data_IF_369006523689
#
_entry.id   IF_369006523689
#
_cell.length_a   1.000
_cell.length_b   1.000
_cell.length_c   1.000
_cell.angle_alpha   90.00
_cell.angle_beta   90.00
_cell.angle_gamma   90.00
#
_symmetry.space_group_name_H-M   'P 1'
#
loop_
_entity.id
_entity.type
_entity.pdbx_description
1 polymer ?
#
# COMPACT_ATOMS: atom_id res chain seq x y z
N UNK A 1 -20.80 -4.96 5.06
CA UNK A 1 -22.22 -4.88 4.12
C UNK A 1 -22.03 -5.22 2.69
N UNK A 2 -22.23 -5.40 1.51
CA UNK A 2 -22.46 -5.61 -0.09
C UNK A 2 -22.47 -4.25 -0.80
N UNK A 3 -22.54 -4.25 -1.77
CA UNK A 3 -22.91 -3.18 -2.92
C UNK A 3 -22.71 -2.91 -3.96
N UNK A 4 -22.94 -2.42 -4.98
CA UNK A 4 -22.38 -2.06 -6.03
C UNK A 4 -21.73 -0.63 -5.94
N UNK A 5 -20.26 -0.63 -5.72
CA UNK A 5 -19.54 0.38 -5.07
C UNK A 5 -20.02 1.47 -6.60
N UNK A 6 -20.44 2.23 -6.48
CA UNK A 6 -20.67 3.63 -7.37
C UNK A 6 -20.25 5.20 -6.73
N UNK A 7 -19.90 6.06 -7.29
CA UNK A 7 -19.14 7.38 -6.91
C UNK A 7 -20.58 7.76 -5.87
N UNK A 8 -21.92 7.98 -6.58
CA UNK A 8 -22.47 7.95 -5.22
C UNK A 8 -22.41 7.17 -3.97
N UNK A 9 -22.68 6.07 -3.73
CA UNK A 9 -22.21 5.01 -2.80
C UNK A 9 -20.71 5.30 -2.18
N UNK A 10 -19.57 5.47 -2.37
CA UNK A 10 -18.35 6.25 -2.04
C UNK A 10 -18.80 7.22 -0.86
N UNK A 11 -19.21 8.34 -1.74
CA UNK A 11 -19.57 9.75 -1.23
C UNK A 11 -20.84 9.60 0.05
N UNK A 12 -21.83 8.34 -0.18
CA UNK A 12 -22.42 8.18 0.96
C UNK A 12 -22.15 7.64 2.13
N UNK A 13 -21.20 6.49 1.89
CA UNK A 13 -21.23 5.92 3.23
C UNK A 13 -19.97 6.68 4.31
N UNK A 14 -21.13 6.52 5.04
CA UNK A 14 -20.77 7.32 6.58
C UNK A 14 -19.52 6.69 7.23
N UNK A 15 -18.16 7.47 8.37
CA UNK A 15 -17.49 6.12 9.09
C UNK A 15 -18.12 5.99 10.21
N UNK A 16 -17.82 4.67 11.27
CA UNK A 16 -18.13 4.77 12.76
C UNK A 16 -17.41 4.92 13.17
N UNK A 17 -17.50 5.49 14.33
CA UNK A 17 -16.73 6.09 15.39
C UNK A 17 -15.68 4.82 15.95
N UNK A 18 -16.40 4.03 16.08
CA UNK A 18 -16.18 2.17 17.11
C UNK A 18 -15.24 1.45 15.89
N UNK A 19 -15.29 1.60 14.65
CA UNK A 19 -14.80 0.55 13.89
C UNK A 19 -14.74 1.17 12.35
N UNK A 20 -13.69 0.05 11.50
CA UNK A 20 -13.68 0.55 9.89
C UNK A 20 -14.83 -0.44 9.34
N UNK A 21 -15.71 0.56 8.54
CA UNK A 21 -16.83 0.54 7.93
C UNK A 21 -15.73 -0.34 6.48
N UNK A 22 -16.71 -1.32 6.15
CA UNK A 22 -16.15 -2.23 5.17
C UNK A 22 -17.53 -2.80 4.14
N UNK A 23 -17.64 -1.55 2.79
CA UNK A 23 -18.50 -2.15 1.63
C UNK A 23 -17.76 -3.33 0.38
N UNK A 24 -18.29 -4.24 0.70
CA UNK A 24 -17.93 -5.19 -0.77
C UNK A 24 -18.53 -4.58 -1.71
N UNK A 25 -18.04 -4.56 -3.13
CA UNK A 25 -18.22 -4.57 -4.32
C UNK A 25 -18.90 -5.76 -4.78
N UNK A 26 -20.05 -5.92 -5.61
CA UNK A 26 -20.87 -7.19 -5.76
C UNK A 26 -20.52 -7.50 -7.53
N UNK A 27 -19.89 -6.62 -8.51
CA UNK A 27 -19.26 -6.85 -9.41
C UNK A 27 -18.19 -7.21 -9.65
N UNK A 28 -17.19 -6.99 -8.38
CA UNK A 28 -15.98 -7.24 -8.89
C UNK A 28 -15.35 -7.85 -7.11
N UNK A 29 -15.38 -9.06 -7.60
CA UNK A 29 -15.12 -10.14 -6.15
C UNK A 29 -14.02 -9.93 -5.66
N UNK A 30 -13.95 -9.72 -4.01
CA UNK A 30 -12.85 -9.15 -3.28
C UNK A 30 -12.21 -7.68 -3.16
N UNK A 31 -13.00 -6.71 -4.70
CA UNK A 31 -13.05 -5.46 -4.23
C UNK A 31 -14.04 -5.16 -2.99
N UNK A 32 -13.01 -3.63 -2.38
CA UNK A 32 -14.36 -2.99 -0.99
C UNK A 32 -13.39 -1.68 -1.42
N UNK A 33 -14.29 -0.88 -0.76
CA UNK A 33 -14.10 0.37 0.07
C UNK A 33 -13.80 0.18 1.67
N UNK A 34 -12.80 0.26 1.79
CA UNK A 34 -12.87 0.65 3.45
C UNK A 34 -13.33 2.04 3.79
N UNK A 35 -14.19 2.50 5.05
CA UNK A 35 -14.05 3.56 5.41
C UNK A 35 -13.11 3.61 6.90
N UNK A 36 -12.33 4.34 7.12
CA UNK A 36 -11.61 4.56 8.80
C UNK A 36 -12.38 5.14 9.52
N UNK A 37 -12.40 4.64 10.78
CA UNK A 37 -12.99 5.74 12.22
C UNK A 37 -13.10 7.55 11.96
N UNK A 38 -11.77 7.65 11.26
CA UNK A 38 -11.31 8.95 11.24
C UNK A 38 -12.20 9.62 9.92
N UNK A 39 -12.93 8.82 9.13
CA UNK A 39 -13.79 8.88 7.95
C UNK A 39 -12.76 8.92 6.86
N UNK A 40 -11.66 8.60 6.39
CA UNK A 40 -10.44 8.49 5.82
C UNK A 40 -11.28 6.84 4.71
N UNK A 41 -11.30 7.20 3.24
CA UNK A 41 -11.59 6.19 2.49
C UNK A 41 -10.90 5.54 1.53
N UNK A 42 -10.45 4.01 1.82
CA UNK A 42 -9.74 3.71 0.87
C UNK A 42 -10.03 2.70 0.30
N UNK A 43 -9.42 2.28 -0.99
CA UNK A 43 -9.96 1.21 -1.62
C UNK A 43 -9.27 -0.51 -1.02
N UNK A 44 -9.78 -1.17 -1.13
CA UNK A 44 -9.21 -2.75 -0.77
C UNK A 44 -9.69 -3.89 -1.80
N UNK A 45 -8.53 -4.82 -1.85
CA UNK A 45 -8.51 -5.73 -2.75
C UNK A 45 -8.27 -7.32 -1.38
N UNK A 46 -9.40 -8.07 -1.62
CA UNK A 46 -9.32 -9.38 -0.79
C UNK A 46 -9.43 -10.22 -1.22
N UNK A 47 -8.38 -11.28 -0.99
CA UNK A 47 -8.57 -12.84 -1.79
C UNK A 47 -7.69 -13.65 -0.97
N UNK A 48 -7.86 -14.83 -1.42
CA UNK A 48 -7.50 -15.75 -0.20
C UNK A 48 -6.48 -16.73 -1.26
N UNK A 49 -5.25 -17.33 -0.56
CA UNK A 49 -4.23 -18.05 -0.93
C UNK A 49 -3.57 -18.85 0.12
N UNK A 50 -3.05 -19.83 -0.54
CA UNK A 50 -3.28 -21.32 0.55
C UNK A 50 -3.87 -21.53 1.55
N UNK A 51 -5.15 -21.13 1.46
CA UNK A 51 -6.42 -21.22 2.05
C UNK A 51 -6.49 -19.79 3.17
N UNK A 52 -5.49 -19.54 3.09
CA UNK A 52 -5.79 -18.05 4.12
C UNK A 52 -6.12 -16.77 3.45
N UNK A 53 -6.53 -15.92 3.92
CA UNK A 53 -7.33 -14.64 3.66
C UNK A 53 -5.92 -13.43 3.40
N UNK A 54 -6.01 -13.02 2.45
CA UNK A 54 -4.84 -11.65 2.60
C UNK A 54 -5.75 -10.59 1.90
N UNK A 55 -5.04 -9.49 2.30
CA UNK A 55 -6.21 -7.88 2.55
C UNK A 55 -4.90 -7.10 1.69
N UNK A 56 -5.18 -6.72 0.65
CA UNK A 56 -4.50 -5.23 0.37
C UNK A 56 -5.07 -4.20 -0.02
N UNK A 57 -4.45 -2.85 0.49
CA UNK A 57 -4.96 -1.64 0.18
C UNK A 57 -4.42 -1.01 -0.61
N UNK A 58 -5.45 -0.91 -1.56
CA UNK A 58 -5.15 -0.77 -3.00
C UNK A 58 -4.67 1.22 -3.04
N UNK A 59 -5.35 2.10 -1.95
CA UNK A 59 -4.83 3.60 -2.25
C UNK A 59 -6.13 3.98 -1.74
N UNK A 60 -5.95 5.19 -1.26
CA UNK A 60 -7.22 6.03 -1.19
C UNK A 60 -7.93 6.89 -1.98
N UNK A 61 -8.89 7.74 -1.37
CA UNK A 61 -10.27 7.45 -2.28
C UNK A 61 -9.55 9.08 -2.42
N UNK A 62 -9.61 10.01 -3.86
CA UNK A 62 -9.34 11.06 -4.04
C UNK A 62 -8.08 11.72 -4.04
N UNK A 63 -7.14 11.24 -2.80
CA UNK A 63 -5.89 11.42 -3.03
C UNK A 63 -5.13 10.56 -3.89
N UNK A 64 -5.17 9.54 -3.52
CA UNK A 64 -4.38 8.60 -4.61
C UNK A 64 -4.93 7.68 -5.77
N UNK A 65 -6.51 7.80 -5.98
CA UNK A 65 -7.24 7.09 -6.88
C UNK A 65 -8.25 7.42 -6.61
N UNK A 66 -8.92 7.42 -8.28
CA UNK A 66 -10.57 7.67 -8.28
C UNK A 66 -10.82 5.94 -8.37
N UNK A 67 -12.27 5.93 -7.91
CA UNK A 67 -12.71 4.87 -8.24
C UNK A 67 -12.84 3.70 -9.32
N UNK A 68 -12.62 4.50 -10.64
CA UNK A 68 -12.51 3.52 -11.96
C UNK A 68 -11.10 2.86 -11.92
N UNK A 69 -10.08 3.78 -11.75
CA UNK A 69 -8.60 3.68 -10.87
C UNK A 69 -8.24 2.51 -10.39
N UNK A 70 -9.06 2.52 -9.32
CA UNK A 70 -9.14 1.04 -7.82
C UNK A 70 -9.87 0.40 -8.66
N UNK A 71 -10.76 0.30 -9.57
CA UNK A 71 -11.43 -1.12 -10.19
C UNK A 71 -10.32 -1.78 -10.89
N UNK A 72 -9.52 -1.16 -12.27
CA UNK A 72 -8.42 -1.25 -12.62
C UNK A 72 -7.58 -2.11 -12.20
N UNK A 73 -6.86 -1.58 -11.02
CA UNK A 73 -5.92 -1.63 -10.39
C UNK A 73 -6.51 -3.20 -9.35
N UNK A 74 -7.55 -3.49 -9.00
CA UNK A 74 -8.10 -4.63 -8.16
C UNK A 74 -7.80 -5.92 -9.39
N UNK A 75 -8.74 -4.99 -10.71
CA UNK A 75 -8.39 -6.22 -11.68
C UNK A 75 -6.64 -6.87 -11.78
N UNK A 76 -6.08 -6.07 -11.92
CA UNK A 76 -4.67 -6.77 -12.21
C UNK A 76 -4.03 -6.82 -11.05
N UNK A 77 -4.19 -6.61 -9.78
CA UNK A 77 -4.25 -7.34 -8.47
C UNK A 77 -4.98 -9.41 -8.65
N UNK A 78 -6.04 -8.91 -9.14
CA UNK A 78 -6.63 -10.49 -8.95
C UNK A 78 -5.67 -11.27 -10.41
N UNK A 79 -5.68 -11.07 -11.48
CA UNK A 79 -4.90 -11.70 -12.01
C UNK A 79 -3.57 -11.64 -11.87
N UNK A 80 -2.62 -11.06 -11.15
CA UNK A 80 -1.29 -11.28 -10.48
C UNK A 80 -1.52 -12.17 -9.41
N UNK A 81 -2.26 -12.34 -8.50
CA UNK A 81 -3.34 -13.47 -7.71
C UNK A 81 -3.41 -14.76 -8.76
N UNK A 82 -3.97 -14.89 -9.63
CA UNK A 82 -4.33 -15.89 -10.37
C UNK A 82 -3.11 -16.42 -10.88
N UNK A 83 -1.72 -15.72 -11.26
CA UNK A 83 -0.73 -16.18 -12.31
C UNK A 83 -0.24 -17.07 -10.92
N UNK A 84 0.21 -17.22 -9.51
CA UNK A 84 0.54 -17.29 -8.60
C UNK A 84 1.35 -16.25 -7.69
N UNK A 85 1.12 -14.87 -8.28
CA UNK A 85 1.76 -13.92 -7.51
C UNK A 85 1.03 -13.88 -6.15
N UNK A 86 1.94 -13.18 -5.47
CA UNK A 86 1.36 -12.78 -4.15
C UNK A 86 1.22 -11.23 -3.53
N UNK A 87 0.54 -10.18 -3.82
CA UNK A 87 0.78 -8.89 -4.21
C UNK A 87 0.78 -8.31 -2.81
N UNK A 88 0.11 -8.80 -1.61
CA UNK A 88 0.52 -8.45 -0.43
C UNK A 88 1.89 -8.59 0.28
N UNK A 89 2.49 -9.68 0.05
CA UNK A 89 3.70 -10.06 0.19
C UNK A 89 4.67 -9.09 -0.53
N UNK A 90 4.53 -8.82 -1.72
CA UNK A 90 5.10 -7.92 -2.58
C UNK A 90 5.87 -6.99 -2.05
N UNK A 91 3.64 -5.98 -1.57
CA UNK A 91 3.78 -4.69 -1.42
C UNK A 91 4.52 -4.36 0.12
N UNK A 92 4.66 -5.31 0.80
CA UNK A 92 5.19 -5.47 2.07
C UNK A 92 6.77 -5.33 2.12
N UNK A 93 6.78 -6.61 0.90
CA UNK A 93 8.65 -6.42 0.86
C UNK A 93 8.92 -4.85 0.02
N UNK A 94 8.96 -4.30 -0.93
CA UNK A 94 8.59 -3.32 -1.64
C UNK A 94 8.68 -2.55 -0.33
N UNK A 95 8.00 -2.42 0.93
CA UNK A 95 7.80 -1.44 2.03
C UNK A 95 8.90 -1.38 2.55
N UNK A 96 9.07 -2.31 2.78
CA UNK A 96 10.54 -2.88 3.68
C UNK A 96 11.95 -2.76 2.95
N UNK A 97 11.43 -2.59 1.70
CA UNK A 97 13.18 -2.28 0.97
C UNK A 97 13.76 -1.06 1.99
N UNK A 98 15.53 -1.11 2.12
CA UNK A 98 15.83 -0.13 2.25
C UNK A 98 15.79 1.30 1.36
N UNK A 99 15.95 2.13 1.85
CA UNK A 99 15.89 3.29 1.12
C UNK A 99 17.54 3.92 0.50
N UNK A 100 17.34 5.31 -0.35
CA UNK A 100 18.79 5.07 -0.36
C UNK A 100 19.50 5.51 0.93
N UNK A 101 18.60 6.48 1.55
CA UNK A 101 19.15 7.53 2.79
C UNK A 101 19.20 5.82 3.50
N UNK A 102 18.82 5.18 3.78
CA UNK A 102 19.06 3.78 4.82
C UNK A 102 20.79 3.39 4.49
N UNK A 103 21.01 3.11 2.69
CA UNK A 103 22.32 2.51 2.23
C UNK A 103 22.99 3.54 2.65
N UNK A 104 22.84 4.87 2.59
CA UNK A 104 23.89 5.97 2.68
C UNK A 104 24.34 5.94 4.41
N UNK A 105 23.52 6.04 5.04
CA UNK A 105 23.57 5.77 6.34
C UNK A 105 24.59 4.52 6.93
N UNK A 106 24.47 3.35 6.64
CA UNK A 106 24.92 2.26 6.73
C UNK A 106 26.55 2.12 6.20
N UNK A 107 26.42 2.95 4.76
CA UNK A 107 27.83 3.15 4.23
C UNK A 107 28.64 4.20 5.32
N UNK A 108 27.79 4.95 5.47
CA UNK A 108 29.15 6.60 6.53
C UNK A 108 29.09 5.08 7.89
N UNK A 109 28.66 4.52 8.27
CA UNK A 109 28.45 3.82 9.98
C UNK A 109 29.55 2.70 9.55
N UNK A 110 29.26 2.01 8.50
CA UNK A 110 30.52 0.43 8.13
C UNK A 110 31.42 0.45 7.70
N UNK A 111 31.52 1.58 6.64
CA UNK A 111 32.83 1.64 5.72
C UNK A 111 33.71 2.83 5.48
N UNK A 112 32.94 4.05 5.40
CA UNK A 112 33.59 5.54 5.59
C UNK A 112 33.58 5.96 7.37
N UNK A 113 33.13 5.04 8.21
CA UNK A 113 34.50 5.31 9.43
C UNK A 113 36.12 4.48 9.48
N UNK A 114 36.03 3.56 8.54
CA UNK A 114 37.22 3.02 8.51
C UNK A 114 38.05 3.73 7.51
N UNK A 115 37.74 5.00 6.71
CA UNK A 115 38.53 5.53 5.96
C UNK A 115 39.09 6.86 6.36
N UNK A 116 39.79 7.26 5.96
CA UNK A 116 40.67 8.61 6.57
C UNK A 116 39.45 9.73 6.62
N UNK A 117 39.93 10.71 7.54
CA UNK A 117 39.11 11.75 7.88
C UNK A 117 38.43 12.58 6.78
N UNK A 118 39.38 12.66 5.64
CA UNK A 118 39.07 13.31 4.30
C UNK A 118 37.94 12.59 3.73
N UNK A 119 38.11 11.40 3.45
CA UNK A 119 37.56 10.24 3.04
C UNK A 119 35.98 10.48 3.29
N UNK A 120 35.81 10.66 4.71
CA UNK A 120 34.90 10.36 5.90
C UNK A 120 33.91 11.28 5.18
N UNK A 121 35.04 12.56 5.76
CA UNK A 121 34.15 13.99 5.75
C UNK A 121 33.51 14.19 4.18
N UNK A 122 33.99 13.93 2.76
CA UNK A 122 33.61 13.95 1.42
C UNK A 122 32.08 12.76 1.40
N UNK A 123 32.39 11.85 2.04
CA UNK A 123 31.13 11.16 1.97
C UNK A 123 30.26 11.42 2.99
N UNK A 124 30.13 12.27 4.42
CA UNK A 124 29.12 12.99 5.16
C UNK A 124 28.66 14.19 4.11
N UNK A 125 29.54 14.43 2.94
CA UNK A 125 28.94 16.32 2.63
C UNK A 125 28.16 15.31 1.57
N UNK A 126 28.15 14.29 0.62
CA UNK A 126 28.03 14.25 -0.61
C UNK A 126 26.33 13.35 -0.36
N UNK A 127 25.96 12.34 1.10
CA UNK A 127 25.05 12.33 1.33
C UNK A 127 24.30 13.09 2.23
N UNK A 128 24.62 13.93 2.16
CA UNK A 128 23.99 15.66 3.17
C UNK A 128 22.23 15.56 2.42
N UNK A 129 21.28 15.11 2.14
CA UNK A 129 20.07 14.92 1.67
C UNK A 129 19.33 15.52 2.68
#
# INVERSE_FOLDING_TARGET
MKGKITKRLVDSVQSDPDRDVLVWDTELSGFGLRVSRGGVKSYVFQYKRHGRSARLTLGEHGRDLTLEAARKLAVARRLAVQAGGDPAKEAKAAAAAPTVRDLADRYLAEHAAKRSASTRRAAEMLFRL
#
